data_IF_313762914327
#
_entry.id   IF_313762914327
#
_cell.length_a   1.000
_cell.length_b   1.000
_cell.length_c   1.000
_cell.angle_alpha   90.00
_cell.angle_beta   90.00
_cell.angle_gamma   90.00
#
_symmetry.space_group_name_H-M   'P 1'
#
loop_
_entity.id
_entity.type
_entity.pdbx_description
1 polymer ?
#
# COMPACT_ATOMS: atom_id res chain seq x y z
N UNK A 1 3.06 -22.90 3.44
CA UNK A 1 3.05 -22.11 5.25
C UNK A 1 1.14 -22.35 5.84
N UNK A 2 1.46 -23.24 6.91
CA UNK A 2 -0.08 -22.93 7.72
C UNK A 2 -0.80 -21.70 7.89
N UNK A 3 -1.84 -21.61 7.52
CA UNK A 3 -2.80 -20.41 7.95
C UNK A 3 -2.23 -19.77 8.78
N UNK A 4 -2.13 -18.29 8.81
CA UNK A 4 -1.40 -17.74 10.43
C UNK A 4 -2.66 -17.05 10.75
N UNK A 5 -2.63 -17.40 12.04
CA UNK A 5 -4.48 -16.95 12.71
C UNK A 5 -3.78 -15.77 13.09
N UNK A 6 -4.93 -14.58 12.82
CA UNK A 6 -4.62 -12.69 13.11
C UNK A 6 -4.47 -13.04 14.55
N UNK A 7 -5.21 -13.45 15.16
CA UNK A 7 -5.42 -13.43 16.22
C UNK A 7 -3.81 -13.54 17.24
N UNK A 8 -3.37 -14.37 16.66
CA UNK A 8 -1.96 -15.04 17.18
C UNK A 8 -1.01 -13.92 16.98
N UNK A 9 -1.21 -13.29 15.85
CA UNK A 9 -0.32 -12.14 15.06
C UNK A 9 -0.65 -11.11 15.95
N UNK A 10 -1.50 -10.70 15.94
CA UNK A 10 -1.96 -9.40 16.96
C UNK A 10 -1.95 -9.22 18.28
N UNK A 11 -1.58 -10.78 19.09
CA UNK A 11 -1.40 -11.16 20.49
C UNK A 11 0.27 -11.06 20.28
N UNK A 12 0.84 -11.20 19.44
CA UNK A 12 2.64 -11.59 19.27
C UNK A 12 3.05 -9.67 18.84
N UNK A 13 2.31 -9.21 18.25
CA UNK A 13 2.35 -7.92 18.36
C UNK A 13 2.12 -7.19 19.56
N UNK A 14 1.04 -7.11 20.20
CA UNK A 14 0.82 -6.88 21.70
C UNK A 14 1.81 -6.79 22.32
N UNK A 15 2.18 -7.85 22.61
CA UNK A 15 3.58 -8.31 23.29
C UNK A 15 5.18 -7.31 23.59
N UNK A 16 5.01 -6.51 22.08
CA UNK A 16 6.03 -5.89 22.04
C UNK A 16 5.51 -4.60 22.39
N UNK A 17 4.71 -3.94 22.70
CA UNK A 17 4.61 -2.78 23.06
C UNK A 17 4.40 -2.58 24.50
N UNK A 18 5.10 -1.01 24.33
CA UNK A 18 5.47 -0.28 23.40
C UNK A 18 6.86 -0.59 23.27
N UNK A 19 6.62 -0.22 21.69
CA UNK A 19 7.76 0.03 21.25
C UNK A 19 8.52 0.83 21.00
N UNK A 20 10.43 0.73 21.36
CA UNK A 20 11.13 1.75 21.38
C UNK A 20 11.44 2.52 20.26
N UNK A 21 11.60 3.88 20.46
CA UNK A 21 12.13 4.85 19.54
C UNK A 21 12.91 4.50 18.43
N UNK A 22 13.79 3.28 18.43
CA UNK A 22 14.40 2.80 17.59
C UNK A 22 14.01 2.20 17.11
N UNK A 23 13.09 0.86 17.54
CA UNK A 23 11.82 -0.12 16.60
C UNK A 23 10.85 1.06 15.79
N UNK A 24 10.32 2.11 16.25
CA UNK A 24 9.50 2.96 15.85
C UNK A 24 10.41 3.40 14.26
N UNK A 25 11.69 3.97 14.43
CA UNK A 25 12.13 4.43 13.41
C UNK A 25 12.55 3.16 12.41
N UNK A 26 12.83 2.31 12.73
CA UNK A 26 13.40 1.10 12.04
C UNK A 26 11.89 0.62 11.07
N UNK A 27 10.92 0.23 12.36
CA UNK A 27 9.70 -0.09 11.18
C UNK A 27 8.61 0.82 10.23
N UNK A 28 8.91 2.29 10.34
CA UNK A 28 8.22 3.48 10.15
C UNK A 28 9.03 3.29 8.33
N UNK A 29 10.89 3.76 8.82
CA UNK A 29 11.37 3.36 7.65
C UNK A 29 10.85 2.31 6.70
N UNK A 30 10.58 0.86 6.94
CA UNK A 30 10.96 -0.39 6.62
C UNK A 30 9.10 -0.45 5.94
N UNK A 31 8.43 0.54 6.57
CA UNK A 31 6.70 0.94 5.89
C UNK A 31 6.91 1.69 4.89
N UNK A 32 7.36 2.78 4.68
CA UNK A 32 7.34 3.77 4.57
C UNK A 32 7.74 3.44 2.62
N UNK A 33 9.24 2.67 2.72
CA UNK A 33 9.19 2.09 1.39
C UNK A 33 8.17 0.77 0.84
N UNK A 34 8.35 -0.23 1.42
CA UNK A 34 7.37 -1.33 1.14
C UNK A 34 6.15 -0.96 0.63
N UNK A 35 5.02 0.33 1.25
CA UNK A 35 3.87 0.87 0.76
C UNK A 35 4.30 1.69 -0.44
N UNK A 36 4.76 2.78 -0.33
CA UNK A 36 4.98 3.58 -1.61
C UNK A 36 5.52 2.29 -2.40
N UNK A 37 6.53 2.00 -2.68
CA UNK A 37 6.73 0.64 -3.97
C UNK A 37 5.37 -0.20 -4.72
N UNK A 38 4.59 -0.83 -3.29
CA UNK A 38 4.09 -1.74 -3.68
C UNK A 38 2.66 -1.06 -3.87
N UNK A 39 2.18 -0.43 -3.49
CA UNK A 39 0.73 0.53 -3.67
C UNK A 39 1.27 1.10 -5.32
N UNK A 40 2.44 1.74 -5.43
CA UNK A 40 2.30 2.65 -7.02
C UNK A 40 2.60 1.48 -7.85
N UNK A 41 3.44 0.53 -7.56
CA UNK A 41 3.57 -0.50 -8.70
C UNK A 41 2.26 -1.42 -8.90
N UNK A 42 1.19 -1.56 -7.86
CA UNK A 42 0.02 -2.01 -8.50
C UNK A 42 -0.75 -1.56 -9.12
N UNK A 43 -0.59 -0.12 -9.53
CA UNK A 43 -0.92 0.76 -10.57
C UNK A 43 -0.56 1.23 -11.75
N UNK A 44 0.92 0.26 -11.58
CA UNK A 44 1.59 0.27 -13.07
C UNK A 44 3.22 1.12 -13.09
N UNK A 45 3.50 1.43 -11.86
CA UNK A 45 4.84 2.49 -11.64
C UNK A 45 6.07 1.86 -11.88
N UNK A 46 6.84 2.03 -12.64
CA UNK A 46 7.97 1.36 -12.85
C UNK A 46 9.08 1.49 -11.81
N UNK A 47 9.13 2.32 -10.75
CA UNK A 47 10.54 2.23 -10.17
C UNK A 47 10.52 0.90 -9.51
N UNK A 48 11.94 0.64 -9.47
CA UNK A 48 12.38 -0.93 -8.65
C UNK A 48 12.12 -0.82 -7.18
N UNK A 49 12.24 -1.53 -6.47
CA UNK A 49 12.19 -1.37 -5.21
C UNK A 49 13.40 -0.64 -4.96
N UNK A 50 14.74 -0.71 -4.99
CA UNK A 50 16.23 -0.47 -5.00
C UNK A 50 15.80 1.31 -5.30
N UNK A 51 14.94 1.49 -6.39
CA UNK A 51 15.08 3.01 -6.76
C UNK A 51 14.17 3.75 -5.60
N UNK A 52 13.06 3.25 -5.40
CA UNK A 52 11.87 3.06 -4.85
C UNK A 52 12.38 3.96 -3.22
N UNK A 53 13.50 3.09 -2.70
CA UNK A 53 14.30 3.17 -1.21
C UNK A 53 15.52 4.54 -0.79
N UNK A 54 15.92 4.47 -2.55
CA UNK A 54 16.99 5.29 -2.52
C UNK A 54 16.38 7.16 -2.71
N UNK A 55 15.27 6.80 -3.67
CA UNK A 55 14.10 7.91 -3.32
C UNK A 55 13.53 8.70 -2.12
N UNK A 56 12.95 7.44 -1.32
CA UNK A 56 12.58 8.05 -0.34
C UNK A 56 12.92 8.46 0.82
N UNK A 57 14.09 7.64 0.99
CA UNK A 57 15.10 7.92 2.44
C UNK A 57 16.21 9.26 2.30
N UNK A 58 16.37 9.17 0.85
CA UNK A 58 17.92 9.72 0.57
C UNK A 58 17.52 11.45 -0.77
N UNK A 59 16.07 11.20 -1.19
CA UNK A 59 15.67 12.58 -2.03
C UNK A 59 16.66 12.21 -3.76
N UNK A 60 17.34 11.27 -3.70
CA UNK A 60 18.27 10.51 -4.95
C UNK A 60 17.13 9.70 -5.58
N UNK A 61 17.27 10.32 -7.58
CA UNK A 61 17.06 9.16 -8.03
C UNK A 61 18.35 7.98 -8.83
N UNK A 62 18.11 7.11 -9.20
CA UNK A 62 19.22 6.63 -9.23
C UNK A 62 19.42 5.86 -10.56
N UNK A 63 20.39 5.67 -11.93
CA UNK A 63 19.52 4.64 -12.67
C UNK A 63 18.51 5.72 -13.85
N UNK A 64 17.79 4.95 -14.34
CA UNK A 64 16.77 5.24 -15.98
C UNK A 64 15.57 5.59 -14.62
N UNK A 65 14.80 6.36 -14.56
CA UNK A 65 13.76 6.69 -13.93
C UNK A 65 12.60 7.10 -14.94
N UNK A 66 11.35 6.81 -15.06
CA UNK A 66 10.56 8.31 -15.62
C UNK A 66 10.01 9.31 -14.52
N UNK A 67 10.15 10.18 -15.43
CA UNK A 67 9.53 11.50 -14.44
C UNK A 67 8.32 11.78 -13.75
N UNK A 68 7.49 11.11 -14.34
CA UNK A 68 5.83 10.67 -13.95
C UNK A 68 6.01 10.01 -12.83
N UNK A 69 6.83 8.96 -13.15
CA UNK A 69 6.65 7.58 -11.62
C UNK A 69 7.45 8.31 -10.36
N UNK A 70 8.63 9.19 -10.52
CA UNK A 70 9.35 9.63 -9.38
C UNK A 70 8.65 10.54 -8.96
N UNK A 71 7.69 11.36 -9.14
CA UNK A 71 6.80 12.42 -9.07
C UNK A 71 5.10 11.38 -8.23
N UNK A 72 4.91 10.75 -8.78
CA UNK A 72 3.75 9.78 -8.29
C UNK A 72 4.83 8.97 -6.68
N UNK A 73 5.74 8.59 -6.78
CA UNK A 73 6.26 7.92 -5.63
C UNK A 73 6.45 9.08 -4.62
N UNK A 74 6.95 10.02 -5.14
CA UNK A 74 6.86 11.31 -4.02
C UNK A 74 5.77 11.46 -3.91
N UNK A 75 4.48 11.86 -4.46
CA UNK A 75 3.40 11.87 -4.24
C UNK A 75 2.56 11.16 -3.28
N UNK A 76 2.74 10.11 -3.79
CA UNK A 76 2.54 8.71 -3.06
C UNK A 76 3.18 8.67 -1.41
N UNK A 77 4.24 9.29 -1.02
CA UNK A 77 4.92 9.32 0.38
C UNK A 77 4.71 10.58 1.13
N UNK A 78 4.28 11.96 0.59
CA UNK A 78 3.46 12.76 1.02
C UNK A 78 1.84 11.95 1.65
N UNK A 79 0.53 11.75 0.84
CA UNK A 79 0.16 11.31 0.93
C UNK A 79 -0.29 10.25 2.25
N UNK A 80 0.94 9.37 2.28
CA UNK A 80 1.31 7.97 3.38
C UNK A 80 1.41 8.67 5.04
N UNK A 81 1.99 10.13 4.69
CA UNK A 81 2.68 11.39 5.74
C UNK A 81 1.66 12.03 6.44
N UNK A 82 0.83 12.24 5.24
CA UNK A 82 -0.88 13.08 5.95
C UNK A 82 -1.82 12.19 6.37
N UNK A 83 -1.94 11.34 6.24
CA UNK A 83 -2.51 10.10 6.66
C UNK A 83 -2.58 9.24 7.45
N UNK A 84 -1.04 9.22 7.81
CA UNK A 84 -0.60 8.87 9.10
C UNK A 84 -1.03 9.94 10.74
N UNK A 85 -0.80 11.30 10.15
CA UNK A 85 -1.32 13.15 10.82
C UNK A 85 -2.42 12.77 11.29
N UNK A 86 -3.12 12.26 10.05
CA UNK A 86 -4.37 12.52 10.50
C UNK A 86 -4.96 11.32 10.96
N UNK A 87 -4.43 10.05 11.21
CA UNK A 87 -5.27 8.86 11.80
C UNK A 87 -4.47 9.31 13.15
N UNK A 88 -3.86 9.93 13.60
CA UNK A 88 -2.63 10.37 15.34
C UNK A 88 -4.12 10.83 15.79
N UNK A 89 -5.05 11.53 15.30
CA UNK A 89 -5.70 13.08 15.24
C UNK A 89 -7.40 12.35 15.37
N UNK A 90 -7.74 11.28 16.73
CA UNK A 90 -8.14 9.98 16.81
C UNK A 90 -9.52 10.99 17.17
N UNK A 91 -9.71 12.15 18.08
CA UNK A 91 -11.12 12.66 18.04
C UNK A 91 -11.28 13.49 16.99
N UNK A 92 -10.91 13.58 15.71
CA UNK A 92 -11.28 14.04 14.77
C UNK A 92 -11.77 13.41 13.68
N UNK A 93 -13.37 13.13 13.37
CA UNK A 93 -13.92 12.24 12.27
C UNK A 93 -13.70 12.58 10.87
N UNK A 94 -13.46 11.46 10.19
CA UNK A 94 -13.06 11.40 9.07
C UNK A 94 -14.07 12.02 8.29
N UNK A 95 -13.35 12.95 7.51
CA UNK A 95 -14.30 13.85 6.64
C UNK A 95 -14.18 13.38 4.97
N UNK A 96 -15.33 13.40 4.03
CA UNK A 96 -15.10 13.64 2.57
C UNK A 96 -13.77 14.55 2.14
N UNK A 97 -13.46 15.57 2.80
CA UNK A 97 -12.78 16.91 2.59
C UNK A 97 -11.50 16.03 2.22
N UNK A 98 -11.30 15.61 3.29
CA UNK A 98 -9.87 14.93 4.09
C UNK A 98 -9.53 13.37 2.57
N UNK A 99 -10.63 12.83 2.24
CA UNK A 99 -10.14 11.87 0.99
C UNK A 99 -9.57 12.43 -0.17
N UNK A 100 -10.37 13.36 -0.10
CA UNK A 100 -10.11 14.51 -1.33
C UNK A 100 -9.35 15.11 -1.37
N UNK A 101 -8.50 15.71 0.00
CA UNK A 101 -7.34 16.36 -0.01
C UNK A 101 -6.12 15.41 -0.66
N UNK A 102 -6.34 14.24 0.14
CA UNK A 102 -5.61 12.78 -0.02
C UNK A 102 -5.66 12.49 -1.72
N UNK A 103 -6.54 12.48 -2.16
CA UNK A 103 -6.21 12.08 -4.08
C UNK A 103 -5.55 13.52 -4.94
N UNK A 104 -6.04 14.89 -4.38
CA UNK A 104 -5.39 15.80 -4.83
C UNK A 104 -3.82 15.71 -4.77
N UNK A 105 -3.48 15.54 -3.45
CA UNK A 105 -1.89 15.07 -2.72
C UNK A 105 -1.20 13.90 -3.90
N UNK A 106 -2.01 12.90 -3.86
CA UNK A 106 -1.57 12.05 -4.73
C UNK A 106 -1.55 11.93 -6.41
N UNK A 107 -2.35 12.94 -7.06
CA UNK A 107 -1.98 13.38 -8.39
C UNK A 107 -1.61 14.60 -8.40
N UNK A 108 -1.00 15.27 -7.31
CA UNK A 108 -0.70 16.61 -7.89
C UNK A 108 -1.55 17.44 -8.65
N UNK A 109 -1.63 17.69 -9.72
CA UNK A 109 -2.37 18.28 -10.89
C UNK A 109 -3.08 17.55 -11.57
N UNK A 110 -4.42 18.36 -12.05
CA UNK A 110 -5.16 17.91 -13.22
C UNK A 110 -4.52 17.80 -14.39
N UNK A 111 -4.50 16.30 -14.49
CA UNK A 111 -4.21 15.98 -16.13
C UNK A 111 -5.05 15.62 -17.51
N UNK A 112 -4.58 15.40 -18.48
CA UNK A 112 -5.36 15.02 -19.48
C UNK A 112 -5.04 13.71 -20.31
N UNK A 113 -6.04 12.80 -19.86
CA UNK A 113 -5.42 11.46 -20.41
C UNK A 113 -6.34 11.28 -21.73
N UNK A 114 -5.76 10.88 -22.49
CA UNK A 114 -6.04 10.49 -24.14
C UNK A 114 -5.98 9.24 -24.37
N UNK A 115 -6.98 8.49 -25.06
CA UNK A 115 -7.43 7.40 -25.51
C UNK A 115 -7.69 7.35 -27.68
N UNK A 116 -7.25 6.34 -27.61
CA UNK A 116 -7.30 5.82 -29.10
C UNK A 116 -8.87 5.10 -29.48
N UNK A 117 -9.22 5.29 -29.97
CA UNK A 117 -10.71 4.66 -30.21
C UNK A 117 -10.73 4.00 -31.73
N UNK A 118 -11.46 2.79 -31.70
CA UNK A 118 -11.70 1.93 -33.15
C UNK A 118 -11.86 2.91 -33.72
N UNK A 119 -11.09 2.47 -35.14
CA UNK A 119 -11.08 3.32 -36.23
C UNK A 119 -10.70 4.41 -36.24
N UNK A 120 -9.37 4.39 -34.95
CA UNK A 120 -8.52 5.66 -35.61
C UNK A 120 -9.14 7.33 -34.76
N UNK A 121 -9.83 7.68 -34.48
CA UNK A 121 -10.19 8.42 -33.32
C UNK A 121 -9.65 8.37 -32.02
N UNK A 122 -9.27 9.63 -31.90
CA UNK A 122 -8.38 10.28 -30.80
C UNK A 122 -9.77 11.11 -29.61
N UNK A 123 -9.52 10.88 -28.57
CA UNK A 123 -10.77 11.02 -27.63
C UNK A 123 -9.55 11.31 -25.94
N UNK A 124 -10.12 12.33 -25.80
CA UNK A 124 -9.50 12.74 -24.05
C UNK A 124 -10.66 13.34 -23.82
N UNK A 125 -9.84 13.41 -21.93
CA UNK A 125 -10.66 13.93 -21.20
C UNK A 125 -9.39 14.05 -20.00
N UNK A 126 -10.26 15.28 -18.89
CA UNK A 126 -9.47 15.41 -17.92
C UNK A 126 -9.57 14.73 -16.35
N UNK A 127 -8.75 14.46 -16.13
CA UNK A 127 -9.00 13.76 -14.76
C UNK A 127 -8.53 14.90 -13.61
N UNK A 128 -9.56 15.08 -12.42
CA UNK A 128 -9.38 16.52 -11.72
C UNK A 128 -8.96 15.82 -10.41
N UNK A 129 -7.34 16.45 -9.92
CA UNK A 129 -6.96 16.32 -8.51
C UNK A 129 -8.41 16.34 -7.34
N UNK A 130 -8.30 16.07 -6.75
CA UNK A 130 -9.38 15.82 -5.46
C UNK A 130 -10.68 16.48 -5.27
N UNK A 131 -11.48 16.23 -6.71
CA UNK A 131 -12.64 16.35 -7.03
C UNK A 131 -13.27 14.20 -8.04
N UNK A 132 -14.44 14.68 -7.20
CA UNK A 132 -14.98 13.43 -7.58
C UNK A 132 -15.20 13.00 -9.58
N UNK A 133 -15.31 11.93 -9.98
CA UNK A 133 -15.38 11.79 -10.90
C UNK A 133 -17.03 12.38 -11.93
N UNK A 134 -16.61 12.80 -12.94
CA UNK A 134 -18.10 13.79 -13.99
C UNK A 134 -18.28 12.54 -14.81
N UNK A 135 -17.75 11.37 -15.14
CA UNK A 135 -17.54 10.44 -16.41
C UNK A 135 -18.03 9.36 -15.68
N UNK A 136 -18.87 8.33 -16.29
CA UNK A 136 -18.99 6.74 -15.71
C UNK A 136 -17.82 6.32 -15.88
N UNK A 137 -17.12 5.17 -15.20
CA UNK A 137 -15.81 4.60 -15.10
C UNK A 137 -16.60 3.05 -15.16
N UNK A 138 -15.78 2.45 -15.53
CA UNK A 138 -15.72 0.85 -15.66
C UNK A 138 -14.41 0.16 -15.77
N UNK A 139 -14.31 -1.31 -15.67
CA UNK A 139 -13.27 -1.84 -15.66
C UNK A 139 -13.71 -3.57 -17.04
N UNK A 140 -13.16 -3.52 -17.24
CA UNK A 140 -12.91 -4.79 -18.36
C UNK A 140 -12.18 -6.10 -16.91
N UNK A 141 -13.09 -7.07 -16.91
CA UNK A 141 -12.85 -7.74 -15.86
C UNK A 141 -11.51 -8.83 -16.45
N UNK A 142 -10.69 -9.40 -15.92
CA UNK A 142 -10.02 -10.52 -16.60
C UNK A 142 -10.78 -11.78 -18.06
N UNK A 143 -12.18 -11.88 -17.02
CA UNK A 143 -12.74 -12.58 -17.86
C UNK A 143 -13.60 -11.86 -18.95
N UNK A 144 -13.20 -10.60 -19.48
CA UNK A 144 -14.38 -10.14 -20.32
C UNK A 144 -14.86 -9.12 -20.04
N UNK A 145 -15.88 -9.59 -18.44
CA UNK A 145 -16.86 -8.76 -18.24
C UNK A 145 -16.81 -7.55 -18.13
N UNK A 146 -18.07 -6.62 -18.86
CA UNK A 146 -18.17 -4.89 -17.75
C UNK A 146 -18.66 -4.85 -16.86
N UNK A 147 -17.48 -4.47 -15.79
CA UNK A 147 -17.84 -3.95 -14.24
C UNK A 147 -18.05 -2.48 -14.35
N UNK A 148 -18.99 -1.90 -13.71
CA UNK A 148 -19.49 -0.58 -13.80
C UNK A 148 -19.70 -0.05 -12.11
N UNK A 149 -18.93 0.91 -11.52
CA UNK A 149 -18.80 1.68 -10.57
C UNK A 149 -20.33 2.53 -10.78
N UNK A 150 -20.32 2.81 -8.98
CA UNK A 150 -21.33 4.35 -9.36
C UNK A 150 -21.29 5.14 -10.11
N UNK A 151 -22.48 5.51 -10.74
CA UNK A 151 -22.14 7.02 -11.25
C UNK A 151 -21.86 7.98 -10.97
N UNK A 152 -21.42 8.98 -12.03
CA UNK A 152 -21.00 10.46 -11.59
C UNK A 152 -22.10 10.82 -10.48
N UNK A 153 -23.48 11.07 -10.88
CA UNK A 153 -24.41 11.26 -9.55
C UNK A 153 -24.67 10.67 -8.55
N UNK A 154 -24.49 9.86 -8.37
CA UNK A 154 -24.54 8.56 -7.38
C UNK A 154 -23.13 9.16 -5.95
N UNK A 155 -22.36 9.47 -7.03
CA UNK A 155 -21.17 9.35 -6.61
C UNK A 155 -20.88 10.85 -4.80
N UNK A 156 -21.56 11.61 -5.17
CA UNK A 156 -21.24 12.24 -4.13
C UNK A 156 -22.44 11.90 -3.03
N UNK A 157 -23.34 11.09 -3.12
CA UNK A 157 -24.61 10.37 -1.85
C UNK A 157 -23.71 9.50 -1.52
N UNK A 158 -23.19 8.20 -2.14
CA UNK A 158 -22.96 7.24 -1.68
C UNK A 158 -21.35 7.75 -1.09
N UNK A 159 -20.40 8.46 -1.03
CA UNK A 159 -19.38 9.15 -0.23
C UNK A 159 -19.89 9.48 0.39
N UNK A 160 -21.53 10.83 0.94
CA UNK A 160 -21.61 10.65 2.21
C UNK A 160 -21.86 9.71 2.99
N UNK A 161 -22.26 8.26 2.31
CA UNK A 161 -23.11 7.43 3.40
C UNK A 161 -22.42 6.63 4.20
N UNK A 162 -20.97 6.48 2.90
CA UNK A 162 -19.70 6.01 2.78
C UNK A 162 -19.21 6.79 4.39
N UNK A 163 -18.92 8.02 4.85
CA UNK A 163 -18.18 8.64 5.54
C UNK A 163 -18.91 8.32 6.63
N UNK A 164 -20.19 8.65 7.08
CA UNK A 164 -21.13 8.89 8.13
C UNK A 164 -21.12 7.46 8.66
N UNK A 165 -21.55 6.71 7.93
CA UNK A 165 -21.40 4.57 8.26
C UNK A 165 -19.65 4.57 8.96
N UNK A 166 -19.07 4.87 8.38
CA UNK A 166 -17.59 4.86 8.85
C UNK A 166 -17.33 5.55 10.31
N UNK A 167 -17.65 6.71 10.40
CA UNK A 167 -17.57 7.58 11.61
C UNK A 167 -18.89 7.01 13.03
N UNK A 168 -19.91 6.23 12.33
CA UNK A 168 -20.92 5.65 13.37
C UNK A 168 -20.68 4.14 13.69
N UNK A 169 -19.44 3.43 13.21
CA UNK A 169 -19.39 1.83 13.38
C UNK A 169 -17.67 2.01 14.13
N UNK A 170 -17.30 3.06 13.86
CA UNK A 170 -16.02 2.98 14.50
C UNK A 170 -16.45 3.64 16.10
N UNK A 171 -17.73 4.54 16.77
CA UNK A 171 -17.97 5.24 17.80
C UNK A 171 -18.44 3.91 18.43
N UNK A 172 -19.44 3.14 17.48
CA UNK A 172 -20.19 1.95 17.54
C UNK A 172 -19.50 0.90 18.46
N UNK A 173 -17.99 0.56 17.66
CA UNK A 173 -17.10 -0.27 18.07
C UNK A 173 -17.46 -1.51 17.96
N UNK A 174 -18.38 -2.18 17.35
CA UNK A 174 -19.37 -3.16 17.19
C UNK A 174 -18.42 -4.37 16.30
N UNK A 175 -17.51 -3.66 15.13
CA UNK A 175 -16.69 -4.05 14.22
C UNK A 175 -15.49 -4.18 14.65
N UNK A 176 -14.60 -5.23 14.81
CA UNK A 176 -12.84 -5.32 14.98
C UNK A 176 -12.05 -4.22 13.79
N UNK A 177 -11.12 -3.16 14.46
CA UNK A 177 -10.75 -2.82 13.15
C UNK A 177 -10.40 -3.24 11.70
N UNK A 178 -9.91 -4.45 11.86
CA UNK A 178 -10.20 -5.26 10.91
C UNK A 178 -11.59 -5.49 9.86
N UNK A 179 -12.01 -5.83 10.29
CA UNK A 179 -13.27 -6.08 9.94
C UNK A 179 -13.67 -4.36 9.27
N UNK A 180 -13.53 -3.52 10.47
CA UNK A 180 -14.19 -2.33 9.60
C UNK A 180 -13.42 -1.52 8.72
N UNK A 181 -12.10 -2.13 8.77
CA UNK A 181 -11.09 -1.55 7.71
C UNK A 181 -11.45 -2.34 6.21
N UNK A 182 -11.60 -3.59 6.32
CA UNK A 182 -11.81 -4.60 5.10
C UNK A 182 -13.30 -4.02 4.33
N UNK A 183 -14.50 -3.39 5.34
CA UNK A 183 -15.47 -3.29 4.69
C UNK A 183 -15.35 -1.49 4.10
N UNK A 184 -14.78 -0.77 4.94
CA UNK A 184 -14.58 0.24 4.07
C UNK A 184 -14.38 0.18 2.95
N UNK A 185 -12.83 -0.65 3.17
CA UNK A 185 -12.46 -0.81 1.65
C UNK A 185 -13.24 -1.17 0.41
N UNK A 186 -14.01 -2.18 0.67
CA UNK A 186 -14.74 -2.80 -0.16
C UNK A 186 -15.57 -1.65 -0.61
N UNK A 187 -16.58 -1.34 0.10
CA UNK A 187 -17.51 -0.56 -0.37
C UNK A 187 -17.20 1.05 -0.92
N UNK A 188 -15.83 1.63 -0.46
CA UNK A 188 -15.40 2.40 -1.09
C UNK A 188 -14.99 2.00 -2.66
N UNK A 189 -14.90 1.06 -2.93
CA UNK A 189 -13.82 0.40 -4.27
C UNK A 189 -15.07 0.54 -5.07
N UNK A 190 -16.51 0.12 -4.29
CA UNK A 190 -17.43 -0.31 -5.23
C UNK A 190 -17.93 1.21 -6.20
N UNK A 191 -17.82 1.98 -4.94
CA UNK A 191 -18.46 3.41 -5.39
C UNK A 191 -17.47 4.04 -6.36
N UNK A 192 -16.32 3.65 -5.94
CA UNK A 192 -15.31 4.21 -7.36
C UNK A 192 -15.22 5.51 -7.39
N UNK A 193 -15.11 6.75 -6.49
CA UNK A 193 -15.31 8.15 -6.24
C UNK A 193 -14.61 9.00 -7.57
N UNK A 194 -13.81 8.81 -8.07
CA UNK A 194 -12.50 9.47 -8.67
C UNK A 194 -12.02 8.83 -10.26
N UNK A 195 -11.72 9.74 -11.16
CA UNK A 195 -11.35 8.98 -12.49
C UNK A 195 -10.12 7.73 -12.48
N UNK A 196 -9.13 8.75 -11.45
CA UNK A 196 -7.90 7.71 -11.37
C UNK A 196 -7.74 7.66 -9.96
N UNK A 197 -6.68 6.68 -9.10
CA UNK A 197 -6.10 7.08 -7.71
C UNK A 197 -7.07 6.44 -6.88
N UNK A 198 -8.30 5.37 -7.25
CA UNK A 198 -8.84 5.01 -6.61
C UNK A 198 -7.98 4.16 -5.32
N UNK A 199 -7.76 3.04 -6.48
CA UNK A 199 -6.85 2.13 -5.76
C UNK A 199 -5.95 2.38 -4.50
N UNK A 200 -5.11 3.56 -4.81
CA UNK A 200 -4.10 4.17 -3.83
C UNK A 200 -5.06 4.83 -2.58
N UNK A 201 -5.88 5.33 -2.50
CA UNK A 201 -6.72 5.95 -1.59
C UNK A 201 -7.42 4.88 -1.03
N UNK A 202 -7.80 3.74 -1.06
CA UNK A 202 -8.41 2.57 -0.98
C UNK A 202 -6.97 1.92 -0.02
N UNK A 203 -5.98 1.72 0.09
CA UNK A 203 -5.11 1.24 0.72
C UNK A 203 -4.33 2.35 1.49
N UNK A 204 -4.45 3.70 1.47
CA UNK A 204 -4.14 4.67 2.39
C UNK A 204 -5.33 4.53 3.54
N UNK A 205 -6.78 4.20 3.03
CA UNK A 205 -7.55 4.21 4.09
C UNK A 205 -7.66 3.32 5.00
N UNK A 206 -7.53 2.18 4.46
CA UNK A 206 -6.97 0.55 5.16
C UNK A 206 -5.97 1.19 6.19
N UNK A 207 -5.18 2.09 6.02
CA UNK A 207 -4.05 1.91 7.10
C UNK A 207 -4.28 3.34 8.26
N UNK A 208 -5.01 4.44 7.46
CA UNK A 208 -5.91 5.04 8.35
C UNK A 208 -6.90 4.29 9.40
N UNK A 209 -7.26 3.41 9.46
CA UNK A 209 -8.16 2.85 10.42
C UNK A 209 -7.33 2.20 11.17
N UNK A 210 -6.67 1.11 10.38
CA UNK A 210 -5.45 0.11 11.41
C UNK A 210 -5.17 1.23 12.49
N UNK A 211 -4.18 2.20 11.98
CA UNK A 211 -3.45 3.05 12.62
C UNK A 211 -4.33 3.50 13.92
N UNK A 212 -5.29 4.62 13.87
CA UNK A 212 -6.75 4.78 14.74
C UNK A 212 -6.68 3.91 15.71
N UNK A 213 -6.52 2.76 15.67
CA UNK A 213 -6.64 1.50 16.28
C UNK A 213 -5.53 0.70 16.96
N UNK A 214 -4.55 1.34 17.04
CA UNK A 214 -2.97 1.20 17.33
C UNK A 214 -2.70 -0.04 16.73
N UNK A 215 -3.08 -0.29 15.45
CA UNK A 215 -2.92 -1.65 14.79
C UNK A 215 -1.41 -1.48 13.94
N UNK A 216 -0.38 -2.44 13.53
CA UNK A 216 0.07 -1.75 12.66
C UNK A 216 -0.24 -1.90 11.50
N UNK A 217 0.71 -0.80 10.80
CA UNK A 217 -0.25 -0.58 9.08
C UNK A 217 0.58 -2.08 8.62
N UNK A 218 -0.40 -2.12 7.46
CA UNK A 218 -0.20 -3.14 6.11
C UNK A 218 -0.12 -3.07 5.05
N UNK A 219 0.58 -3.46 4.10
CA UNK A 219 1.10 -3.40 2.82
C UNK A 219 0.82 -4.22 1.92
N UNK A 220 -0.50 -4.42 0.91
CA UNK A 220 -0.86 -5.44 -0.03
C UNK A 220 0.30 -5.42 -1.37
N UNK A 221 1.07 -6.54 -1.09
CA UNK A 221 2.17 -6.79 -1.78
C UNK A 221 1.83 -6.61 -3.40
N UNK A 222 2.60 -5.93 -4.41
CA UNK A 222 2.54 -5.88 -5.64
C UNK A 222 2.46 -7.08 -6.07
N UNK A 223 3.47 -8.07 -6.19
CA UNK A 223 3.27 -9.49 -6.51
C UNK A 223 2.11 -10.82 -5.87
N UNK A 224 1.27 -9.94 -5.28
CA UNK A 224 0.46 -10.92 -5.09
C UNK A 224 -1.07 -10.06 -5.30
N UNK A 225 -0.58 -9.00 -6.38
CA UNK A 225 -1.76 -7.85 -7.14
C UNK A 225 -3.33 -9.29 -7.56
N UNK A 226 -2.86 -10.54 -8.02
CA UNK A 226 -3.75 -10.98 -8.60
C UNK A 226 -4.50 -11.75 -7.41
N UNK A 227 -4.03 -12.28 -6.38
CA UNK A 227 -5.00 -13.06 -5.44
C UNK A 227 -6.31 -11.66 -4.80
N UNK A 228 -5.62 -10.58 -4.56
CA UNK A 228 -6.04 -9.14 -4.11
C UNK A 228 -7.28 -9.55 -5.01
N UNK A 229 -7.09 -9.24 -6.61
CA UNK A 229 -8.10 -8.65 -7.58
C UNK A 229 -8.85 -9.86 -7.97
N UNK A 230 -8.36 -10.81 -7.20
CA UNK A 230 -9.72 -12.13 -7.51
C UNK A 230 -10.30 -11.95 -5.95
N UNK A 231 -10.16 -11.77 -4.97
CA UNK A 231 -10.68 -11.57 -3.72
C UNK A 231 -11.76 -10.48 -3.74
N UNK A 232 -11.42 -9.70 -4.48
CA UNK A 232 -12.57 -8.03 -4.95
C UNK A 232 -13.30 -9.24 -5.79
N UNK A 233 -13.01 -9.24 -7.13
CA UNK A 233 -14.23 -10.18 -7.86
C UNK A 233 -15.35 -10.96 -7.63
N UNK A 234 -14.64 -12.09 -7.13
CA UNK A 234 -15.08 -13.18 -5.64
C UNK A 234 -16.23 -12.24 -4.89
N UNK A 235 -15.75 -11.57 -4.28
CA UNK A 235 -17.13 -10.57 -3.36
C UNK A 235 -18.15 -9.80 -4.48
N UNK A 236 -17.70 -9.41 -5.37
CA UNK A 236 -18.66 -9.27 -6.54
C UNK A 236 -19.52 -10.25 -7.25
N UNK A 237 -19.14 -10.78 -7.40
CA UNK A 237 -20.19 -12.22 -7.45
C UNK A 237 -21.10 -12.71 -6.29
N UNK A 238 -20.85 -12.42 -5.33
CA UNK A 238 -21.84 -12.96 -4.15
C UNK A 238 -22.57 -11.60 -3.78
N UNK A 239 -22.30 -9.85 -3.89
CA UNK A 239 -22.22 -8.69 -3.53
C UNK A 239 -24.14 -8.30 -4.91
N UNK A 240 -23.49 -9.05 -5.81
CA UNK A 240 -24.17 -8.51 -7.37
C UNK A 240 -23.42 -7.46 -7.94
N UNK A 241 -24.20 -7.36 -9.23
CA UNK A 241 -23.66 -5.93 -10.14
C UNK A 241 -23.93 -4.89 -9.66
N UNK A 242 -24.89 -4.84 -8.61
CA UNK A 242 -25.55 -3.07 -8.67
C UNK A 242 -24.11 -2.43 -7.84
N UNK A 243 -24.03 -0.99 -7.63
CA UNK A 243 -23.06 -0.37 -7.28
C UNK A 243 -23.30 0.19 -5.90
N UNK A 244 -24.66 0.75 -6.08
CA UNK A 244 -25.78 0.25 -4.54
C UNK A 244 -25.44 -0.31 -3.51
N UNK A 245 -25.80 -1.60 -4.13
CA UNK A 245 -25.72 -2.96 -2.83
C UNK A 245 -24.19 -2.93 -2.86
N UNK A 246 -22.79 -2.56 -3.52
CA UNK A 246 -21.57 -2.88 -3.29
C UNK A 246 -21.13 -1.30 -1.98
N UNK A 247 -21.55 -0.55 -2.83
CA UNK A 247 -21.03 0.70 -1.59
C UNK A 247 -22.20 0.81 0.22
N UNK A 248 -23.29 -0.09 0.00
CA UNK A 248 -23.92 -0.60 1.40
C UNK A 248 -23.80 -2.08 2.15
N UNK A 249 -22.91 -2.99 1.11
CA UNK A 249 -22.28 -4.12 1.79
C UNK A 249 -22.14 -4.04 3.30
N UNK A 250 -22.80 -5.50 3.47
CA UNK A 250 -22.42 -5.81 4.88
C UNK A 250 -20.76 -6.70 5.39
N UNK A 251 -20.74 -7.26 6.23
CA UNK A 251 -19.51 -7.94 6.76
C UNK A 251 -19.73 -9.45 6.50
N UNK A 252 -21.17 -10.11 6.07
CA UNK A 252 -21.42 -11.20 5.63
C UNK A 252 -21.32 -11.42 4.15
N UNK A 253 -21.75 -9.88 3.55
CA UNK A 253 -21.56 -10.02 2.11
C UNK A 253 -20.36 -10.03 1.43
N UNK A 254 -19.11 -9.60 2.20
CA UNK A 254 -18.30 -9.29 2.11
C UNK A 254 -17.41 -10.61 2.90
N UNK A 255 -17.93 -11.81 2.64
CA UNK A 255 -16.57 -13.15 3.19
C UNK A 255 -15.80 -13.11 2.41
N UNK A 256 -15.46 -13.56 1.09
CA UNK A 256 -14.41 -13.18 0.41
C UNK A 256 -13.22 -12.90 0.62
N UNK A 257 -13.52 -11.28 0.42
CA UNK A 257 -12.52 -10.59 0.37
C UNK A 257 -12.13 -10.08 1.87
N UNK A 258 -13.19 -10.67 2.56
CA UNK A 258 -12.60 -10.55 4.45
C UNK A 258 -11.63 -11.66 5.20
N UNK A 259 -11.84 -12.05 3.99
CA UNK A 259 -11.09 -13.75 4.77
C UNK A 259 -9.68 -13.76 4.11
N UNK A 260 -9.46 -12.92 2.80
CA UNK A 260 -7.91 -12.19 1.99
C UNK A 260 -7.57 -11.52 3.04
N UNK A 261 -8.14 -10.60 3.38
CA UNK A 261 -7.89 -9.49 4.10
C UNK A 261 -7.28 -9.86 5.59
N UNK A 262 -8.04 -10.57 6.32
CA UNK A 262 -7.55 -11.27 7.49
C UNK A 262 -5.95 -12.00 7.27
N UNK A 263 -5.88 -13.03 6.34
CA UNK A 263 -4.88 -13.70 6.23
C UNK A 263 -3.77 -12.48 6.29
N UNK A 264 -3.85 -11.29 5.27
CA UNK A 264 -2.95 -10.39 4.78
C UNK A 264 -2.86 -9.64 5.62
N UNK A 265 -3.79 -8.67 6.88
CA UNK A 265 -3.46 -8.33 7.99
C UNK A 265 -2.39 -9.68 8.77
N UNK A 266 -2.72 -10.77 9.08
CA UNK A 266 -1.79 -11.68 9.80
C UNK A 266 -0.38 -11.87 9.31
N UNK A 267 -0.32 -12.05 8.12
CA UNK A 267 1.38 -12.20 7.62
C UNK A 267 1.83 -10.90 7.86
N UNK A 268 1.36 -9.57 7.47
CA UNK A 268 2.25 -8.47 7.75
C UNK A 268 2.49 -7.91 9.26
N UNK A 269 1.45 -8.45 10.15
CA UNK A 269 1.58 -7.87 11.40
C UNK A 269 2.73 -9.05 11.89
N UNK A 270 2.49 -10.78 11.77
CA UNK A 270 3.65 -11.36 11.79
C UNK A 270 4.89 -11.35 11.47
N UNK A 271 5.12 -10.68 9.71
CA UNK A 271 6.02 -9.97 9.53
C UNK A 271 6.69 -9.09 10.42
N UNK A 272 6.31 -7.97 10.60
CA UNK A 272 6.68 -7.11 11.61
C UNK A 272 7.10 -7.40 12.44
N UNK A 273 6.33 -8.24 13.36
CA UNK A 273 6.86 -8.96 14.85
C UNK A 273 8.33 -9.70 14.67
N UNK A 274 8.59 -10.57 13.42
CA UNK A 274 9.68 -11.30 12.88
C UNK A 274 11.13 -10.56 12.71
N UNK A 275 10.75 -9.19 11.67
CA UNK A 275 11.36 -8.15 11.68
C UNK A 275 12.12 -7.27 12.99
N UNK A 276 11.22 -7.35 14.20
CA UNK A 276 11.79 -6.29 15.19
C UNK A 276 12.55 -6.95 16.15
N UNK A 277 12.16 -8.26 16.27
CA UNK A 277 12.51 -9.61 16.63
C UNK A 277 13.43 -10.15 16.47
N UNK A 278 13.93 -10.09 15.51
CA UNK A 278 15.16 -10.33 14.17
C UNK A 278 17.16 -10.29 14.88
N UNK A 279 17.37 -11.44 15.52
CA UNK A 279 18.49 -11.19 16.14
C UNK A 279 20.02 -11.51 15.36
N UNK A 280 19.65 -12.42 14.23
CA UNK A 280 20.50 -13.13 13.16
C UNK A 280 21.10 -11.74 12.61
N UNK A 281 22.14 -11.46 12.78
CA UNK A 281 22.95 -10.46 11.47
C UNK A 281 23.17 -10.84 10.25
N UNK A 282 22.84 -11.95 9.60
CA UNK A 282 22.89 -12.70 8.55
C UNK A 282 21.11 -12.69 8.01
N UNK A 283 20.55 -11.89 8.01
CA UNK A 283 19.03 -11.65 7.39
C UNK A 283 18.68 -10.00 7.09
N UNK A 284 18.51 -10.38 6.12
CA UNK A 284 18.12 -9.14 5.21
C UNK A 284 16.73 -9.14 4.87
N UNK A 285 15.77 -7.97 5.13
CA UNK A 285 14.22 -7.57 4.92
C UNK A 285 14.27 -7.05 3.84
N UNK A 286 13.71 -7.61 2.38
CA UNK A 286 13.22 -6.89 1.25
C UNK A 286 11.84 -6.98 0.57
N UNK A 287 11.07 -5.98 0.34
CA UNK A 287 10.00 -6.42 0.02
C UNK A 287 9.23 -7.36 1.04
N UNK A 288 9.41 -7.07 2.07
CA UNK A 288 8.19 -8.26 3.29
C UNK A 288 8.86 -9.32 3.15
N UNK A 289 10.25 -9.91 2.64
CA UNK A 289 10.40 -11.33 2.72
C UNK A 289 11.65 -11.36 3.48
N UNK A 290 12.06 -12.03 4.06
CA UNK A 290 13.00 -12.30 5.15
C UNK A 290 14.35 -13.34 3.92
N UNK A 291 15.20 -12.58 3.87
CA UNK A 291 16.36 -13.01 3.43
C UNK A 291 17.33 -13.79 3.98
N UNK A 292 17.85 -15.11 3.90
CA UNK A 292 19.15 -15.06 4.89
C UNK A 292 19.93 -15.55 4.38
N UNK A 293 21.78 -14.78 4.32
CA UNK A 293 22.44 -15.05 3.94
C UNK A 293 23.15 -15.82 4.44
N UNK A 294 24.80 -16.12 3.99
CA UNK A 294 25.67 -17.63 4.30
C UNK A 294 26.66 -16.86 5.47
N UNK A 295 26.56 -15.25 5.34
CA UNK A 295 27.64 -14.98 6.26
C UNK A 295 27.42 -13.34 6.43
N UNK A 296 27.94 -12.54 7.72
CA UNK A 296 27.30 -11.08 7.91
C UNK A 296 27.80 -9.98 7.27
N UNK A 297 28.67 -10.55 5.76
CA UNK A 297 29.11 -9.52 4.89
C UNK A 297 28.21 -8.92 4.05
N UNK A 298 27.29 -9.44 3.62
CA UNK A 298 26.01 -8.99 2.72
C UNK A 298 25.08 -8.29 3.31
N UNK A 299 24.70 -8.81 4.69
CA UNK A 299 24.17 -7.49 5.42
C UNK A 299 24.59 -6.55 5.95
N UNK A 300 26.08 -6.42 6.18
CA UNK A 300 27.11 -5.14 6.65
C UNK A 300 27.16 -4.41 5.45
N UNK A 301 27.21 -4.63 4.39
CA UNK A 301 27.30 -4.12 2.72
C UNK A 301 25.85 -3.14 2.91
N UNK A 302 25.04 -3.95 2.98
CA UNK A 302 23.84 -3.66 2.41
C UNK A 302 22.94 -2.33 3.76
N UNK A 303 23.55 -2.69 5.20
CA UNK A 303 23.43 -1.90 6.29
C UNK A 303 24.18 -0.15 6.03
N UNK A 304 25.07 -0.57 5.68
CA UNK A 304 26.09 0.75 5.08
C UNK A 304 25.19 1.51 4.36
N UNK A 305 24.53 0.69 3.04
CA UNK A 305 23.84 1.34 2.00
C UNK A 305 22.78 1.89 2.49
N UNK A 306 22.21 1.79 3.23
CA UNK A 306 21.22 2.60 3.87
C UNK A 306 21.47 3.67 4.74
N UNK A 307 22.86 4.32 4.91
CA UNK A 307 22.79 5.31 5.29
C UNK A 307 23.94 6.23 4.06
N UNK A 308 24.59 5.34 3.12
CA UNK A 308 25.14 5.99 2.37
C UNK A 308 24.90 4.93 1.01
N UNK A 309 24.27 5.44 0.36
CA UNK A 309 23.61 4.85 -1.13
C UNK A 309 24.71 3.79 -2.19
N UNK A 310 25.75 4.79 -2.63
CA UNK A 310 26.81 4.56 -3.12
C UNK A 310 27.99 4.55 -2.30
N UNK A 311 28.29 2.95 -1.90
CA UNK A 311 29.92 2.24 -1.55
C UNK A 311 30.98 2.61 -2.29
N UNK A 312 31.71 2.65 -2.18
CA UNK A 312 33.09 2.24 -3.67
C UNK A 312 33.46 0.70 -2.61
N UNK A 313 34.31 -0.02 -3.72
CA UNK A 313 35.16 -1.30 -3.67
C UNK A 313 35.84 -1.49 -2.52
N UNK A 314 36.58 -0.07 -2.02
CA UNK A 314 37.49 0.01 -0.80
C UNK A 314 36.94 0.43 0.55
N UNK A 315 35.84 1.35 0.42
CA UNK A 315 34.70 1.07 1.63
C UNK A 315 33.97 -0.05 2.05
N UNK A 316 33.48 -0.91 0.94
CA UNK A 316 32.97 -2.27 1.34
C UNK A 316 34.00 -3.07 2.05
N UNK A 317 35.56 -3.12 1.60
CA UNK A 317 36.61 -3.84 2.31
C UNK A 317 36.76 -3.20 3.64
N UNK A 318 37.37 -1.84 3.43
CA UNK A 318 36.82 -1.34 5.57
C UNK A 318 35.92 -1.84 6.37
N UNK A 319 34.58 -1.65 5.51
CA UNK A 319 33.63 -2.52 5.84
C UNK A 319 33.24 -4.13 7.08
N UNK A 320 33.80 -4.96 5.75
CA UNK A 320 34.06 -5.84 5.47
C UNK A 320 35.08 -7.12 6.23
N UNK A 321 36.41 -6.30 6.24
CA UNK A 321 37.63 -7.05 6.13
C UNK A 321 37.94 -8.21 5.39
N UNK A 322 36.81 -8.47 3.83
CA UNK A 322 37.35 -8.96 2.65
C UNK A 322 37.86 -8.63 1.44
N UNK A 323 38.34 -9.75 0.99
CA UNK A 323 39.09 -8.99 -0.60
C UNK A 323 38.26 -8.47 -1.57
N UNK A 324 38.80 -7.18 -2.20
CA UNK A 324 37.75 -7.02 -3.41
C UNK A 324 37.55 -7.71 -4.02
N UNK A 325 38.36 -9.13 -4.71
CA UNK A 325 37.46 -9.90 -5.43
C UNK A 325 36.44 -10.98 -4.92
N UNK A 326 36.62 -10.85 -3.58
CA UNK A 326 35.31 -11.70 -2.86
C UNK A 326 34.11 -10.70 -2.49
N UNK A 327 34.54 -9.76 -2.54
CA UNK A 327 33.60 -8.08 -2.37
C UNK A 327 32.67 -8.21 -3.87
N UNK A 328 33.23 -8.52 -4.94
CA UNK A 328 32.57 -8.49 -6.19
C UNK A 328 32.16 -9.79 -6.45
N UNK A 329 32.59 -11.02 -6.01
CA UNK A 329 31.74 -12.12 -6.19
C UNK A 329 30.22 -12.03 -5.17
N UNK A 330 30.50 -11.22 -3.96
CA UNK A 330 29.02 -11.62 -3.23
C UNK A 330 28.33 -10.27 -3.34
N UNK A 331 29.07 -9.28 -4.48
CA UNK A 331 27.93 -8.00 -5.48
C UNK A 331 27.24 -8.94 -6.77
N UNK A 332 27.68 -10.10 -7.18
CA UNK A 332 27.47 -10.17 -8.58
C UNK A 332 26.45 -11.67 -7.55
N UNK A 333 26.13 -11.79 -6.39
CA UNK A 333 25.36 -12.88 -5.79
C UNK A 333 24.02 -11.79 -5.30
N UNK A 334 24.53 -10.93 -4.76
CA UNK A 334 22.99 -9.77 -4.67
C UNK A 334 22.46 -9.41 -5.58
N UNK A 335 22.76 -9.51 -7.46
CA UNK A 335 22.33 -8.96 -8.38
C UNK A 335 21.58 -10.11 -8.82
N UNK A 336 22.04 -11.36 -8.73
CA UNK A 336 21.23 -12.50 -9.00
C UNK A 336 20.12 -12.94 -8.36
N UNK A 337 19.83 -12.34 -7.19
CA UNK A 337 18.89 -12.55 -5.87
C UNK A 337 17.69 -11.12 -6.32
#
# INVERSE_FOLDING_TARGET
MKYLNIKKALEAWQNLLPLSEKDKDRLSRRFTVDFNYNSNHIEGNTLTYGQTEILLLFGKVIGEADVRDVQEMTASNVGLRMMSEEAAMKEIPLTQNFIRTLHRTLLREDYTVYRNMPGGMQTSYVVHAGQYKTRPNSVITRYGDRFEYASPDETPGLMADLVDWYNQAEQEGKLSPVELAALFHYRYIRIHPFEDGNGRIARLMVNFILARHNYPMIVVRSRKKSEYLEALHQTDMEVGPVPSDGAHADIKSIRPFLKYFNELVATEVYNDVLFLTEKNENVWWYDGERISFRTPNYTKILNAMQTLPTLTLAEMREITGISIAAIQKLLDQLIQK
#
